data_IF_133406321531
#
_entry.id   IF_133406321531
#
_cell.length_a   1.000
_cell.length_b   1.000
_cell.length_c   1.000
_cell.angle_alpha   90.00
_cell.angle_beta   90.00
_cell.angle_gamma   90.00
#
_symmetry.space_group_name_H-M   'P 1'
#
loop_
_entity.id
_entity.type
_entity.pdbx_description
1 polymer ?
#
# COMPACT_ATOMS: atom_id res chain seq x y z
N UNK A 1 -12.49 48.32 1.84
CA UNK A 1 -12.76 46.51 2.25
C UNK A 1 -12.94 45.25 1.58
N UNK A 2 -13.77 46.13 0.07
CA UNK A 2 -13.45 44.92 -1.03
C UNK A 2 -12.18 43.72 -1.62
N UNK A 3 -11.21 44.76 -1.18
CA UNK A 3 -9.85 44.01 -1.70
C UNK A 3 -9.41 43.14 -1.08
N UNK A 4 -9.67 43.64 0.93
CA UNK A 4 -9.23 42.41 1.88
C UNK A 4 -10.21 41.09 1.23
N UNK A 5 -11.65 41.23 0.97
CA UNK A 5 -12.62 40.21 0.61
C UNK A 5 -11.79 39.05 -0.61
N UNK A 6 -11.42 39.82 -1.51
CA UNK A 6 -11.26 39.00 -2.76
C UNK A 6 -9.68 38.41 -2.17
N UNK A 7 -9.16 39.05 -1.45
CA UNK A 7 -7.30 38.45 -0.71
C UNK A 7 -8.04 37.47 -0.29
N UNK A 8 -8.51 37.44 1.12
CA UNK A 8 -8.99 36.17 1.81
C UNK A 8 -9.97 35.10 1.32
N UNK A 9 -10.89 35.31 0.08
CA UNK A 9 -11.57 34.17 -0.84
C UNK A 9 -10.57 33.69 -1.81
N UNK A 10 -9.45 34.55 -2.59
CA UNK A 10 -8.23 33.61 -2.81
C UNK A 10 -7.37 32.58 -2.10
N UNK A 11 -7.21 33.36 -0.74
CA UNK A 11 -6.29 32.08 -0.07
C UNK A 11 -6.89 31.35 0.76
N UNK A 12 -8.45 31.66 0.72
CA UNK A 12 -9.79 30.50 1.38
C UNK A 12 -9.35 29.19 0.08
N UNK A 13 -9.37 29.35 -0.94
CA UNK A 13 -9.75 28.71 -2.32
C UNK A 13 -8.24 27.99 -2.43
N UNK A 14 -6.97 28.45 -2.38
CA UNK A 14 -5.99 27.74 -2.52
C UNK A 14 -5.30 26.91 -1.07
N UNK A 15 -5.79 27.53 -0.21
CA UNK A 15 -5.71 26.30 1.32
C UNK A 15 -6.80 25.24 1.13
N UNK A 16 -7.80 25.48 0.35
CA UNK A 16 -8.85 24.09 0.29
C UNK A 16 -8.14 23.53 -1.13
N UNK A 17 -7.53 23.73 -2.01
CA UNK A 17 -7.43 23.33 -3.25
C UNK A 17 -6.33 21.63 -2.60
N UNK A 18 -5.62 21.95 -2.05
CA UNK A 18 -4.62 20.70 -1.32
C UNK A 18 -5.35 19.60 -0.77
N UNK A 19 -6.61 19.35 -0.98
CA UNK A 19 -6.98 17.83 -0.73
C UNK A 19 -6.41 17.10 -1.61
N UNK A 20 -5.14 16.39 -0.96
CA UNK A 20 -4.36 15.42 -0.92
C UNK A 20 -5.47 13.85 -0.95
N UNK A 21 -5.30 13.12 -2.62
CA UNK A 21 -6.40 12.71 -2.77
C UNK A 21 -5.52 11.14 -2.72
N UNK A 22 -6.06 10.23 -1.31
CA UNK A 22 -5.34 9.39 -0.89
C UNK A 22 -5.33 8.45 -2.31
N UNK A 23 -3.67 7.87 -2.53
CA UNK A 23 -3.58 6.88 -3.87
C UNK A 23 -4.55 5.67 -4.12
N UNK A 24 -5.03 5.72 -5.06
CA UNK A 24 -6.34 4.67 -4.97
C UNK A 24 -5.19 3.00 -4.77
N UNK A 25 -5.69 2.68 -3.22
CA UNK A 25 -5.10 1.22 -2.56
C UNK A 25 -6.23 0.25 -4.05
N UNK A 26 -5.23 -0.33 -3.86
CA UNK A 26 -5.22 -2.34 -5.01
C UNK A 26 -5.51 -3.41 -3.89
N UNK A 27 -5.58 -4.36 -4.09
CA UNK A 27 -5.54 -5.39 -3.13
C UNK A 27 -4.94 -6.70 -4.02
N UNK A 28 -4.22 -7.28 -4.15
CA UNK A 28 -3.49 -8.16 -4.82
C UNK A 28 -3.32 -9.48 -3.81
N UNK A 29 -3.99 -10.60 -4.46
CA UNK A 29 -3.62 -12.30 -4.02
C UNK A 29 -3.25 -13.51 -4.55
N UNK A 30 -1.71 -14.04 -4.00
CA UNK A 30 -1.98 -15.22 -4.05
C UNK A 30 -2.46 -16.28 -3.79
N UNK A 31 -3.05 -17.22 -4.38
CA UNK A 31 -3.82 -18.27 -4.26
C UNK A 31 -3.45 -19.69 -4.87
N UNK A 32 -3.69 -20.49 -4.41
CA UNK A 32 -3.51 -21.78 -5.30
C UNK A 32 -3.38 -22.02 -6.87
N UNK A 33 -4.50 -21.38 -7.11
CA UNK A 33 -4.47 -21.33 -8.79
C UNK A 33 -3.60 -20.33 -9.18
N UNK A 34 -2.59 -19.27 -9.11
CA UNK A 34 -2.30 -18.12 -9.70
C UNK A 34 -0.09 -18.30 -9.35
N UNK A 35 -0.35 -19.07 -8.11
CA UNK A 35 1.06 -19.84 -7.48
C UNK A 35 1.83 -20.65 -8.52
N UNK A 36 3.34 -20.51 -8.37
CA UNK A 36 3.82 -21.16 -9.37
C UNK A 36 3.60 -23.16 -8.56
N UNK A 37 3.46 -23.72 -9.49
CA UNK A 37 3.14 -25.29 -8.73
C UNK A 37 4.81 -26.10 -7.68
N UNK A 38 5.92 -25.49 -7.79
CA UNK A 38 6.50 -25.86 -7.39
C UNK A 38 7.18 -24.74 -5.93
N UNK A 39 6.42 -23.73 -5.91
CA UNK A 39 7.00 -22.88 -4.97
C UNK A 39 5.60 -23.02 -3.69
N UNK A 40 6.27 -23.38 -2.69
CA UNK A 40 5.21 -23.20 -1.46
C UNK A 40 4.57 -21.74 -1.15
N UNK A 41 3.10 -21.95 -0.53
CA UNK A 41 2.55 -20.39 0.16
C UNK A 41 4.10 -19.76 0.91
N UNK A 42 4.21 -20.59 1.35
CA UNK A 42 5.34 -20.14 2.60
C UNK A 42 6.84 -19.05 2.13
N UNK A 43 6.73 -19.75 0.49
CA UNK A 43 7.87 -18.82 -0.04
C UNK A 43 7.12 -17.53 -0.25
N UNK A 44 6.11 -17.11 -0.99
CA UNK A 44 5.38 -16.04 -1.15
C UNK A 44 5.38 -15.32 -0.07
N UNK A 45 4.70 -16.10 1.11
CA UNK A 45 4.94 -14.93 2.67
C UNK A 45 6.17 -14.37 2.75
N UNK A 46 7.23 -15.50 2.94
CA UNK A 46 8.62 -15.18 3.13
C UNK A 46 9.09 -13.37 2.23
N UNK A 47 8.79 -13.64 0.93
CA UNK A 47 9.18 -12.58 -0.58
C UNK A 47 8.34 -11.43 0.05
N UNK A 48 7.42 -11.72 0.19
CA UNK A 48 6.47 -10.59 0.10
C UNK A 48 7.16 -9.54 1.64
N UNK A 49 7.25 -10.59 2.90
CA UNK A 49 7.61 -9.34 3.79
C UNK A 49 8.81 -9.37 3.67
N UNK A 50 9.84 -9.53 2.87
CA UNK A 50 11.17 -9.33 2.64
C UNK A 50 10.85 -7.88 1.90
N UNK A 51 10.30 -7.75 1.06
CA UNK A 51 10.04 -6.84 -0.24
C UNK A 51 9.34 -5.42 0.30
N UNK A 52 8.47 -6.02 1.24
CA UNK A 52 7.96 -4.93 2.76
C UNK A 52 8.79 -4.20 3.21
N UNK A 53 10.12 -5.08 4.50
CA UNK A 53 11.05 -4.23 4.65
C UNK A 53 12.16 -3.24 3.91
N UNK A 54 12.37 -3.83 2.78
CA UNK A 54 13.32 -3.16 1.77
C UNK A 54 12.49 -1.78 1.02
N UNK A 55 10.78 -1.88 1.13
CA UNK A 55 10.34 -1.02 0.81
C UNK A 55 10.30 0.27 2.25
N UNK A 56 10.93 -0.22 3.35
CA UNK A 56 11.35 0.54 4.57
C UNK A 56 9.43 0.96 5.03
N UNK A 57 9.43 -0.05 4.93
CA UNK A 57 7.79 -0.56 5.53
C UNK A 57 8.00 -0.75 7.08
N UNK A 58 7.54 0.46 8.01
CA UNK A 58 7.63 -0.78 9.78
C UNK A 58 6.18 -1.32 10.03
N UNK A 59 6.30 -2.72 10.76
CA UNK A 59 4.79 -3.04 11.31
C UNK A 59 4.40 -2.68 11.83
N UNK A 60 3.14 -1.52 12.35
CA UNK A 60 2.31 -1.30 12.92
C UNK A 60 1.43 -1.82 14.10
N UNK A 61 0.79 -3.17 13.63
CA UNK A 61 -0.04 -4.15 14.46
C UNK A 61 -0.10 -4.74 13.88
N UNK A 62 -0.67 -5.70 14.37
CA UNK A 62 -1.18 -7.10 13.95
C UNK A 62 -2.24 -7.48 14.73
N UNK A 63 -3.54 -7.53 14.02
CA UNK A 63 -5.11 -8.10 14.29
C UNK A 63 -5.79 -8.41 13.64
N UNK A 64 -6.15 -9.86 14.17
CA UNK A 64 -7.17 -10.89 13.64
C UNK A 64 -6.53 -11.69 12.20
N UNK A 65 -4.69 -11.71 12.52
CA UNK A 65 -4.23 -12.36 11.16
C UNK A 65 -3.70 -11.16 10.53
N UNK A 66 -3.98 -10.22 10.12
CA UNK A 66 -3.81 -9.43 9.59
C UNK A 66 -2.57 -7.98 10.09
N UNK A 67 -1.85 -8.39 9.32
CA UNK A 67 -0.33 -7.22 9.80
C UNK A 67 -0.60 -5.85 8.76
N UNK A 68 -0.46 -4.91 9.56
CA UNK A 68 -0.40 -3.14 9.27
C UNK A 68 0.81 -2.56 9.29
N UNK A 69 1.08 -1.88 8.19
CA UNK A 69 2.90 -1.98 7.76
C UNK A 69 2.37 0.05 6.97
N UNK A 70 3.30 0.83 7.72
CA UNK A 70 3.25 2.16 7.77
C UNK A 70 4.43 2.37 6.75
N UNK A 71 4.60 3.30 6.08
CA UNK A 71 6.03 3.79 5.90
C UNK A 71 6.94 4.65 6.23
N UNK A 72 8.05 3.89 6.58
CA UNK A 72 8.98 5.42 7.50
C UNK A 72 9.38 6.48 7.21
N UNK A 73 9.81 7.42 7.79
CA UNK A 73 9.07 8.71 7.62
C UNK A 73 10.10 9.36 6.88
N UNK A 74 10.93 8.82 5.92
CA UNK A 74 11.52 9.54 4.94
C UNK A 74 11.06 9.60 3.63
N UNK A 75 9.74 8.73 3.62
CA UNK A 75 8.74 9.02 2.58
C UNK A 75 7.95 9.87 2.34
N UNK A 76 8.02 10.82 2.05
CA UNK A 76 7.02 12.19 2.15
C UNK A 76 6.25 12.02 1.04
N UNK A 77 6.06 10.65 0.28
CA UNK A 77 4.88 10.38 -0.62
C UNK A 77 3.90 9.96 0.24
N UNK A 78 2.53 10.01 0.28
CA UNK A 78 1.50 9.98 1.26
C UNK A 78 1.03 8.71 0.16
N UNK A 79 2.07 7.27 0.51
CA UNK A 79 1.32 6.02 0.65
C UNK A 79 0.64 5.65 1.31
N UNK A 80 -0.77 4.66 1.15
CA UNK A 80 -1.56 4.58 2.05
C UNK A 80 -0.43 3.27 3.14
N UNK A 81 -1.72 2.88 4.03
CA UNK A 81 -1.11 1.67 4.77
C UNK A 81 -0.97 0.66 3.88
N UNK A 82 -0.17 -0.47 4.35
CA UNK A 82 0.17 -2.07 3.66
C UNK A 82 -0.47 -2.51 4.49
N UNK A 83 -1.23 -3.59 4.35
CA UNK A 83 -1.91 -4.46 5.13
C UNK A 83 -1.41 -5.84 4.07
N UNK A 84 -1.16 -6.75 4.95
CA UNK A 84 -0.94 -8.30 4.76
C UNK A 84 -1.59 -9.35 5.47
N UNK A 85 -2.68 -9.71 4.86
CA UNK A 85 -3.04 -11.08 5.38
C UNK A 85 -2.89 -12.10 4.56
N UNK A 86 -2.27 -13.15 5.96
CA UNK A 86 -1.58 -14.51 5.64
C UNK A 86 -2.84 -15.61 5.74
N UNK A 87 -3.29 -16.39 5.15
CA UNK A 87 -4.14 -17.22 5.41
C UNK A 87 -3.80 -18.98 4.87
N UNK A 88 -3.47 -20.37 5.27
CA UNK A 88 -3.36 -21.58 4.66
C UNK A 88 -4.28 -21.25 3.19
N UNK A 89 -4.81 -21.41 2.28
CA UNK A 89 -4.62 -21.11 1.27
C UNK A 89 -4.64 -19.48 0.19
N UNK A 90 -4.23 -18.47 0.96
CA UNK A 90 -4.88 -17.14 0.88
C UNK A 90 -4.05 -16.36 1.14
N UNK A 91 -3.01 -15.69 0.42
CA UNK A 91 -2.13 -14.50 1.08
C UNK A 91 -2.42 -13.39 0.51
N UNK A 92 -2.90 -12.11 0.55
CA UNK A 92 -3.55 -11.10 0.48
C UNK A 92 -3.24 -9.57 1.02
N UNK A 93 -2.22 -9.19 -0.33
CA UNK A 93 -1.66 -7.50 0.41
C UNK A 93 -2.53 -6.16 -0.58
N UNK A 94 -3.13 -5.24 0.26
CA UNK A 94 -3.50 -4.52 -0.33
C UNK A 94 -2.19 -3.39 0.43
N UNK A 95 -2.55 -1.82 -0.55
CA UNK A 95 -1.45 -0.78 -0.99
C UNK A 95 -1.64 -0.10 -1.74
N UNK A 96 -0.69 0.77 -2.23
CA UNK A 96 -1.29 1.48 -3.67
C UNK A 96 -0.48 0.63 -4.90
N UNK A 97 -1.08 1.05 -5.19
CA UNK A 97 -1.27 0.36 -7.05
C UNK A 97 0.68 0.53 -7.66
N UNK A 98 1.52 1.26 -6.91
CA UNK A 98 2.72 1.72 -7.52
C UNK A 98 3.24 0.06 -6.45
N UNK A 99 3.39 -0.05 -5.06
CA UNK A 99 3.54 -0.85 -3.66
C UNK A 99 3.13 -2.47 -4.52
N UNK A 100 1.55 -2.44 -4.98
CA UNK A 100 1.35 -3.74 -5.57
C UNK A 100 2.08 -3.97 -6.85
N UNK A 101 1.98 -3.34 -7.82
CA UNK A 101 2.83 -3.89 -8.92
C UNK A 101 4.21 -4.18 -8.48
N UNK A 102 5.07 -3.67 -7.38
CA UNK A 102 6.50 -3.67 -7.39
C UNK A 102 6.47 -5.25 -6.40
N UNK A 103 5.60 -5.51 -6.12
CA UNK A 103 5.35 -7.24 -5.50
C UNK A 103 5.22 -7.61 -6.08
N UNK A 104 4.00 -7.81 -7.14
CA UNK A 104 3.53 -8.45 -7.88
C UNK A 104 4.56 -9.21 -8.40
N UNK A 105 5.52 -8.07 -9.31
CA UNK A 105 6.81 -8.12 -9.95
C UNK A 105 7.80 -9.20 -9.60
N UNK A 106 8.05 -8.67 -8.04
CA UNK A 106 9.21 -9.72 -7.09
C UNK A 106 8.80 -10.56 -6.83
N UNK A 107 7.27 -11.17 -6.75
CA UNK A 107 6.89 -12.67 -6.78
C UNK A 107 6.34 -13.48 -8.14
N UNK A 108 6.70 -12.58 -9.07
CA UNK A 108 6.29 -13.40 -10.31
C UNK A 108 4.90 -13.78 -10.60
N UNK A 109 3.90 -13.18 -10.28
CA UNK A 109 3.09 -13.02 -10.48
C UNK A 109 2.32 -12.55 -10.95
N UNK A 110 1.77 -12.52 -12.36
CA UNK A 110 0.69 -11.48 -13.24
C UNK A 110 -0.73 -11.30 -12.41
N UNK A 111 -1.20 -9.75 -12.45
CA UNK A 111 -2.33 -9.28 -11.85
C UNK A 111 -2.85 -9.22 -12.78
N UNK A 112 -4.14 -10.52 -12.01
CA UNK A 112 -5.38 -10.68 -12.84
C UNK A 112 -6.26 -8.90 -12.64
#
# INVERSE_FOLDING_TARGET
MVFVAIFLFIAGSLFLGFKVRPLKSKTFEVTSGNKHPDRPMAWYENRIREQIKDLRFEKLKSENGVEYYKPRSLYQVNEPELSLEVTPYVISVTGSRLMIRLISTYVEIEES
#
